data_IF_500185313636
#
_entry.id   IF_500185313636
#
_cell.length_a   1.000
_cell.length_b   1.000
_cell.length_c   1.000
_cell.angle_alpha   90.00
_cell.angle_beta   90.00
_cell.angle_gamma   90.00
#
_symmetry.space_group_name_H-M   'P 1'
#
loop_
_entity.id
_entity.type
_entity.pdbx_description
1 polymer ?
#
# COMPACT_ATOMS: atom_id res chain seq x y z
N UNK A 1 -8.76 -0.13 14.88
CA UNK A 1 -8.30 0.00 13.75
C UNK A 1 -7.46 -1.80 12.80
N UNK A 2 -7.12 -2.24 13.89
CA UNK A 2 -6.67 -3.95 12.98
C UNK A 2 -7.53 -4.38 12.44
N UNK A 3 -8.82 -4.52 13.64
CA UNK A 3 -10.28 -5.39 13.31
C UNK A 3 -10.78 -5.17 11.69
N UNK A 4 -10.51 -3.62 11.99
CA UNK A 4 -11.27 -2.58 10.63
C UNK A 4 -10.60 -3.39 9.17
N UNK A 5 -9.12 -2.76 9.28
CA UNK A 5 -7.87 -3.35 8.33
C UNK A 5 -8.33 -4.83 7.14
N UNK A 6 -8.55 -5.65 8.89
CA UNK A 6 -8.20 -7.36 8.27
C UNK A 6 -9.74 -7.21 7.80
N UNK A 7 -10.71 -6.39 8.02
CA UNK A 7 -11.78 -6.27 7.65
C UNK A 7 -11.89 -5.59 6.18
N UNK A 8 -11.13 -4.92 5.93
CA UNK A 8 -11.16 -4.26 4.40
C UNK A 8 -10.56 -5.03 3.83
N UNK A 9 -9.21 -6.33 3.97
CA UNK A 9 -8.98 -7.02 3.34
C UNK A 9 -9.46 -8.00 3.01
N UNK A 10 -10.69 -8.69 3.87
CA UNK A 10 -11.58 -9.73 3.67
C UNK A 10 -12.19 -9.34 2.18
N UNK A 11 -12.44 -8.58 2.44
CA UNK A 11 -13.86 -7.67 1.22
C UNK A 11 -13.20 -7.00 -0.44
N UNK A 12 -11.43 -6.99 -0.43
CA UNK A 12 -11.10 -6.59 -1.25
C UNK A 12 -11.45 -7.54 -2.53
N UNK A 13 -11.96 -8.76 -2.44
CA UNK A 13 -12.46 -9.53 -3.78
C UNK A 13 -13.79 -8.91 -4.00
N UNK A 14 -14.61 -8.63 -3.45
CA UNK A 14 -15.74 -8.49 -3.71
C UNK A 14 -15.95 -7.22 -4.51
N UNK A 15 -15.48 -6.28 -4.68
CA UNK A 15 -15.24 -4.75 -5.62
C UNK A 15 -14.85 -4.99 -6.42
N UNK A 16 -15.71 -4.69 -7.97
CA UNK A 16 -15.10 -5.07 -9.09
C UNK A 16 -13.32 -4.42 -9.74
N UNK A 17 -13.02 -3.47 -8.80
CA UNK A 17 -11.74 -2.29 -9.24
C UNK A 17 -10.68 -2.70 -8.39
N UNK A 18 -9.16 -2.73 -8.69
CA UNK A 18 -8.42 -3.18 -7.61
C UNK A 18 -7.88 -2.11 -7.33
N UNK A 19 -8.19 -2.45 -5.50
CA UNK A 19 -7.58 -1.52 -4.87
C UNK A 19 -5.99 -1.91 -4.30
N UNK A 20 -5.88 -0.61 -4.04
CA UNK A 20 -4.25 -1.23 -3.22
C UNK A 20 -4.01 -0.71 -1.71
N UNK A 21 -4.84 0.14 -1.50
CA UNK A 21 -5.12 0.27 -0.14
C UNK A 21 -5.57 -0.81 0.66
N UNK A 22 -6.70 -1.53 0.84
CA UNK A 22 -6.68 -2.75 1.53
C UNK A 22 -5.23 -3.23 1.86
N UNK A 23 -4.54 -3.82 1.23
CA UNK A 23 -3.11 -4.38 1.57
C UNK A 23 -2.50 -3.15 2.47
N UNK A 24 -1.89 -2.08 1.65
CA UNK A 24 -1.55 -1.15 2.38
C UNK A 24 -2.12 -1.19 3.60
N UNK A 25 -3.35 -0.79 4.35
CA UNK A 25 -3.57 -0.85 5.40
C UNK A 25 -3.94 -2.25 6.29
N UNK A 26 -3.87 -2.84 5.92
CA UNK A 26 -3.81 -4.51 6.72
C UNK A 26 -2.21 -4.66 6.85
N UNK A 27 -1.23 -4.69 5.83
CA UNK A 27 -0.17 -4.78 6.27
C UNK A 27 0.63 -3.61 7.44
N UNK A 28 -0.07 -2.54 7.10
CA UNK A 28 0.54 -1.70 8.08
C UNK A 28 0.01 -1.92 9.38
N UNK A 29 -0.89 -2.35 9.31
CA UNK A 29 -1.30 -2.08 11.14
C UNK A 29 -1.30 -3.87 11.67
N UNK A 30 -1.28 -4.56 11.32
CA UNK A 30 -1.24 -5.71 10.97
C UNK A 30 0.62 -6.36 11.35
N UNK A 31 1.43 -5.45 10.70
CA UNK A 31 3.12 -5.49 10.96
C UNK A 31 3.22 -5.87 12.52
N UNK A 32 3.93 -6.63 12.58
CA UNK A 32 4.60 -7.12 14.31
C UNK A 32 5.20 -6.16 15.00
N UNK A 33 5.24 -5.66 16.25
CA UNK A 33 5.74 -4.14 16.51
C UNK A 33 5.97 -5.02 17.70
N UNK A 34 7.34 -4.37 18.89
CA UNK A 34 7.19 -4.35 20.07
C UNK A 34 6.07 -3.87 21.07
N UNK A 35 5.28 -3.02 20.68
CA UNK A 35 4.24 -2.62 21.45
C UNK A 35 2.64 -3.09 21.01
N UNK A 36 2.85 -3.79 20.42
CA UNK A 36 1.52 -4.48 19.81
C UNK A 36 1.24 -6.10 19.91
N UNK A 37 0.47 -6.40 20.14
CA UNK A 37 -0.21 -7.95 20.59
C UNK A 37 -0.22 -8.43 19.13
N UNK A 38 0.80 -9.48 18.64
CA UNK A 38 0.74 -9.68 17.05
C UNK A 38 -0.11 -11.00 17.05
N UNK A 39 -0.89 -10.87 16.63
CA UNK A 39 -2.28 -11.72 16.41
C UNK A 39 -2.24 -12.53 15.25
N UNK A 40 -1.29 -12.31 14.26
CA UNK A 40 -1.54 -12.99 12.75
C UNK A 40 -0.50 -13.91 12.85
N UNK A 41 -0.99 -15.02 12.06
CA UNK A 41 0.34 -15.94 11.84
C UNK A 41 1.00 -15.30 10.87
N UNK A 42 2.62 -15.62 10.62
CA UNK A 42 3.86 -15.04 9.70
C UNK A 42 3.11 -15.25 8.37
N UNK A 43 2.76 -16.75 8.48
CA UNK A 43 1.88 -17.24 7.06
C UNK A 43 1.02 -16.15 6.54
N UNK A 44 0.20 -15.66 7.32
CA UNK A 44 -1.05 -14.51 6.29
C UNK A 44 -0.52 -13.69 5.75
N UNK A 45 0.73 -13.36 6.94
CA UNK A 45 1.20 -11.83 6.34
C UNK A 45 2.22 -12.07 5.04
N UNK A 46 2.62 -13.36 5.05
CA UNK A 46 3.48 -13.55 3.72
C UNK A 46 2.67 -13.36 2.51
N UNK A 47 1.91 -14.42 2.74
CA UNK A 47 0.36 -14.77 2.19
C UNK A 47 -0.14 -13.39 1.47
N UNK A 48 -0.27 -11.79 2.47
CA UNK A 48 -0.73 -10.60 1.94
C UNK A 48 0.06 -9.75 1.24
N UNK A 49 1.60 -10.47 1.46
CA UNK A 49 2.14 -9.79 0.84
C UNK A 49 2.81 -9.97 -0.76
N UNK A 50 2.81 -11.13 -0.93
CA UNK A 50 2.32 -11.79 -2.30
C UNK A 50 1.23 -11.50 -3.08
N UNK A 51 0.56 -11.56 -2.30
CA UNK A 51 -0.85 -10.83 -3.12
C UNK A 51 -0.77 -9.61 -3.44
N UNK A 52 -0.19 -8.58 -2.15
CA UNK A 52 -0.20 -6.92 -2.71
C UNK A 52 0.63 -6.68 -3.99
N UNK A 53 1.88 -7.74 -4.31
CA UNK A 53 2.60 -7.63 -5.39
C UNK A 53 1.63 -7.85 -6.47
N UNK A 54 1.21 -8.81 -6.48
CA UNK A 54 1.01 -9.77 -7.68
C UNK A 54 -0.72 -8.21 -8.15
N UNK A 55 -1.46 -7.77 -7.32
CA UNK A 55 -2.19 -6.97 -7.53
C UNK A 55 -2.12 -5.65 -7.56
N UNK A 56 -0.61 -5.26 -7.56
CA UNK A 56 -0.52 -3.28 -7.59
C UNK A 56 0.05 -4.32 -9.32
N UNK A 57 1.04 -5.60 -9.96
CA UNK A 57 1.20 -5.41 -11.06
C UNK A 57 -0.30 -5.49 -12.13
N UNK A 58 -0.69 -6.06 -11.77
CA UNK A 58 -2.15 -6.28 -12.40
C UNK A 58 -2.96 -4.74 -12.45
N UNK A 59 -2.93 -4.05 -11.71
CA UNK A 59 -2.99 -2.20 -11.86
C UNK A 59 -2.00 -1.60 -12.84
N UNK A 60 -0.94 -1.97 -12.34
CA UNK A 60 -0.03 -1.34 -13.24
C UNK A 60 1.17 -2.06 -14.09
N UNK A 61 0.48 -3.04 -15.46
CA UNK A 61 1.44 -3.79 -16.11
C UNK A 61 2.89 -3.36 -16.18
N UNK A 62 2.84 -2.10 -16.87
CA UNK A 62 3.98 -1.28 -17.47
C UNK A 62 5.24 -0.90 -16.80
N UNK A 63 5.23 -1.27 -15.10
CA UNK A 63 5.66 -1.78 -13.93
C UNK A 63 6.78 -3.02 -14.08
N UNK A 64 6.56 -4.20 -14.59
CA UNK A 64 7.11 -5.54 -15.10
C UNK A 64 7.67 -5.31 -16.20
N UNK A 65 7.91 -4.36 -17.09
CA UNK A 65 8.91 -4.28 -18.76
C UNK A 65 9.93 -3.30 -18.35
N UNK A 66 10.63 -3.40 -18.33
CA UNK A 66 12.43 -3.33 -18.35
C UNK A 66 12.68 -2.32 -19.14
N UNK A 67 13.30 -1.14 -18.72
CA UNK A 67 13.83 -0.04 -19.69
C UNK A 67 12.63 1.13 -19.78
N UNK A 68 11.21 1.03 -19.41
CA UNK A 68 10.74 2.50 -19.80
C UNK A 68 10.52 3.39 -18.58
N UNK A 69 10.74 4.51 -19.41
CA UNK A 69 10.52 5.89 -19.09
C UNK A 69 9.66 6.05 -18.05
N UNK A 70 8.42 5.74 -18.13
CA UNK A 70 7.27 5.75 -17.40
C UNK A 70 7.13 4.71 -16.31
N UNK A 71 7.82 4.20 -15.47
CA UNK A 71 7.83 3.72 -14.39
C UNK A 71 7.31 4.28 -13.06
N UNK A 72 6.54 3.97 -12.44
CA UNK A 72 6.19 5.06 -11.32
C UNK A 72 7.10 4.76 -10.08
N UNK A 73 7.30 6.17 -9.80
CA UNK A 73 8.20 5.83 -8.68
C UNK A 73 7.71 5.97 -7.47
N UNK A 74 8.37 4.59 -7.00
CA UNK A 74 7.30 3.94 -5.33
C UNK A 74 7.87 5.19 -4.50
N UNK A 75 6.77 5.69 -4.41
CA UNK A 75 6.42 6.81 -3.14
C UNK A 75 6.15 6.53 -1.66
N UNK A 76 6.64 5.67 -1.20
CA UNK A 76 6.78 5.37 0.10
C UNK A 76 6.27 6.93 1.03
N UNK A 77 4.96 6.40 1.70
CA UNK A 77 3.92 7.21 2.24
C UNK A 77 3.74 6.92 3.89
N UNK A 78 3.91 5.87 4.41
CA UNK A 78 4.12 6.01 5.89
C UNK A 78 4.97 4.91 6.26
N UNK A 79 5.16 5.29 7.87
CA UNK A 79 6.41 4.23 8.40
C UNK A 79 5.62 4.17 9.54
N UNK A 80 6.72 3.01 10.09
CA UNK A 80 6.41 2.78 11.44
C UNK A 80 6.86 3.11 12.40
N UNK A 81 6.36 3.81 13.83
CA UNK A 81 6.92 4.77 14.57
C UNK A 81 6.90 3.94 16.32
N UNK A 82 7.45 4.26 17.31
CA UNK A 82 7.78 3.71 18.56
C UNK A 82 6.15 4.39 19.21
N UNK A 83 5.14 4.72 18.29
CA UNK A 83 3.48 4.87 19.53
C UNK A 83 3.05 3.89 19.65
N UNK A 84 2.09 3.63 20.18
CA UNK A 84 1.06 2.85 20.51
C UNK A 84 -0.53 3.30 19.34
N UNK A 85 -1.10 2.38 18.93
CA UNK A 85 -2.23 2.53 18.04
C UNK A 85 -1.99 3.16 16.59
N UNK A 86 -2.23 4.17 16.41
CA UNK A 86 -2.35 5.05 15.96
C UNK A 86 -1.09 5.79 15.52
N UNK A 87 -0.65 6.17 16.95
CA UNK A 87 0.56 7.30 16.90
C UNK A 87 1.76 6.01 16.15
N UNK A 88 1.68 4.97 16.28
CA UNK A 88 2.46 3.85 15.82
C UNK A 88 2.70 4.40 14.58
N UNK A 89 2.08 4.83 13.67
CA UNK A 89 2.37 5.24 12.19
C UNK A 89 2.35 6.52 11.90
N UNK A 90 3.66 6.81 10.78
CA UNK A 90 3.78 8.48 10.61
C UNK A 90 4.00 8.41 9.22
N UNK A 91 4.18 10.01 8.48
CA UNK A 91 4.21 9.96 7.76
C UNK A 91 5.83 11.05 7.25
N UNK A 92 5.93 11.28 6.09
CA UNK A 92 6.78 11.95 5.62
C UNK A 92 6.76 13.46 6.70
N UNK A 93 5.53 14.26 6.17
CA UNK A 93 5.62 15.25 6.61
C UNK A 93 5.38 15.49 8.03
N UNK A 94 5.23 14.60 9.46
CA UNK A 94 5.43 14.37 10.53
C UNK A 94 6.89 14.16 10.94
N UNK A 95 7.78 13.98 10.04
CA UNK A 95 9.09 13.80 10.79
C UNK A 95 10.13 14.84 10.07
N UNK A 96 9.52 16.19 9.97
CA UNK A 96 9.72 17.51 9.77
C UNK A 96 11.12 17.65 8.55
N UNK A 97 10.73 16.92 7.57
CA UNK A 97 11.89 16.83 6.43
C UNK A 97 12.46 18.27 5.96
N UNK A 98 11.55 19.06 6.30
CA UNK A 98 11.66 20.90 5.64
C UNK A 98 13.29 21.00 5.86
N UNK A 99 13.70 20.79 7.09
CA UNK A 99 14.98 21.40 7.07
C UNK A 99 16.53 20.61 6.81
N UNK A 100 16.17 19.11 6.45
CA UNK A 100 17.18 18.18 6.33
C UNK A 100 17.07 17.50 4.76
N UNK A 101 17.97 17.55 4.24
CA UNK A 101 18.10 17.15 3.04
C UNK A 101 18.90 15.81 3.02
N UNK A 102 19.04 14.84 2.21
CA UNK A 102 19.80 13.41 2.13
C UNK A 102 19.29 12.59 3.19
N UNK A 103 20.78 11.67 3.20
CA UNK A 103 20.93 10.41 4.38
C UNK A 103 21.17 11.17 5.33
N UNK A 104 21.23 11.84 5.76
CA UNK A 104 21.57 12.62 7.35
C UNK A 104 20.18 12.82 8.17
N UNK A 105 19.38 13.30 7.14
CA UNK A 105 17.88 12.69 7.92
C UNK A 105 17.23 11.65 9.00
N UNK A 106 18.06 10.91 8.32
CA UNK A 106 17.79 9.42 9.07
C UNK A 106 18.85 9.84 10.29
N UNK A 107 19.92 10.18 10.85
CA UNK A 107 20.51 10.62 11.82
C UNK A 107 19.68 11.47 12.78
N UNK A 108 19.09 12.63 12.56
CA UNK A 108 18.27 13.03 13.55
C UNK A 108 17.94 12.21 14.38
N UNK A 109 18.24 13.02 15.77
CA UNK A 109 17.90 12.37 17.08
C UNK A 109 16.14 12.37 17.26
N UNK A 110 15.41 13.37 16.81
CA UNK A 110 13.82 13.17 16.16
C UNK A 110 13.38 12.43 15.44
N UNK A 111 13.97 12.40 14.53
CA UNK A 111 13.98 11.37 13.74
C UNK A 111 14.08 9.62 14.13
N UNK A 112 15.06 9.22 15.33
CA UNK A 112 15.49 8.53 15.35
C UNK A 112 14.39 7.75 16.75
N UNK A 113 14.20 8.62 17.48
CA UNK A 113 12.93 8.94 18.45
C UNK A 113 11.79 8.31 18.03
N UNK A 114 11.47 8.69 16.79
CA UNK A 114 9.98 8.47 16.47
C UNK A 114 9.77 7.50 15.67
N UNK A 115 10.73 6.66 14.50
CA UNK A 115 10.98 5.90 14.02
C UNK A 115 11.37 4.48 15.16
N UNK A 116 10.19 3.45 14.53
CA UNK A 116 10.43 2.30 14.88
C UNK A 116 12.11 1.40 13.99
N UNK A 117 12.62 0.96 14.90
CA UNK A 117 13.71 0.14 14.64
C UNK A 117 13.70 -1.40 14.41
N UNK A 118 13.75 -1.93 13.19
CA UNK A 118 13.73 -3.41 13.15
C UNK A 118 15.06 -4.13 12.85
N UNK A 119 14.79 -5.21 13.76
CA UNK A 119 16.72 -5.60 12.75
C UNK A 119 16.29 -7.22 12.20
N UNK A 120 17.28 -7.25 11.20
CA UNK A 120 17.34 -8.28 10.36
C UNK A 120 18.54 -8.69 9.40
N UNK A 121 18.57 -9.37 8.34
CA UNK A 121 19.63 -9.69 8.17
C UNK A 121 19.84 -9.76 6.53
N UNK A 122 20.98 -8.83 5.84
CA UNK A 122 20.74 -8.54 4.74
C UNK A 122 21.19 -9.63 3.42
N UNK A 123 20.26 -9.61 2.78
CA UNK A 123 20.80 -10.37 1.77
C UNK A 123 22.45 -10.05 0.64
N UNK A 124 22.73 -11.57 0.13
CA UNK A 124 24.07 -11.08 -0.57
C UNK A 124 24.60 -10.09 -1.91
N UNK A 125 23.44 -9.63 -2.39
CA UNK A 125 23.53 -8.74 -3.53
C UNK A 125 23.25 -7.36 -2.70
N UNK A 126 22.37 -7.14 -1.07
CA UNK A 126 22.28 -5.66 -0.59
C UNK A 126 20.65 -5.43 -1.07
N UNK A 127 20.13 -5.69 -1.90
CA UNK A 127 18.90 -5.36 -2.25
C UNK A 127 17.56 -6.08 -1.68
N UNK A 128 17.79 -6.60 -0.66
CA UNK A 128 16.78 -7.23 0.39
C UNK A 128 17.26 -7.69 1.87
N UNK A 129 16.67 -6.72 2.80
CA UNK A 129 16.20 -7.55 4.59
C UNK A 129 15.39 -9.01 4.56
N UNK A 130 16.32 -9.95 5.13
CA UNK A 130 15.48 -11.06 5.57
C UNK A 130 15.08 -10.66 7.18
N UNK A 131 13.82 -10.42 7.40
CA UNK A 131 13.24 -10.36 9.22
C UNK A 131 12.66 -11.78 9.11
N UNK A 132 13.23 -12.34 10.46
CA UNK A 132 12.59 -13.52 11.08
C UNK A 132 11.45 -13.22 11.88
N UNK A 133 10.07 -13.61 11.79
CA UNK A 133 9.22 -13.27 12.16
C UNK A 133 8.67 -13.96 13.22
N UNK A 134 8.68 -14.22 14.53
CA UNK A 134 7.96 -15.60 15.35
C UNK A 134 7.38 -15.17 15.92
N UNK A 135 6.50 -16.32 16.09
CA UNK A 135 5.16 -16.03 16.10
C UNK A 135 4.86 -17.04 17.52
N UNK A 136 3.47 -16.52 18.01
CA UNK A 136 3.57 -17.32 19.08
C UNK A 136 2.95 -18.52 19.24
N UNK A 137 3.17 -19.15 18.25
CA UNK A 137 2.84 -20.87 18.01
C UNK A 137 4.27 -21.17 17.35
N UNK A 138 5.16 -20.38 17.67
CA UNK A 138 6.58 -20.71 17.49
C UNK A 138 7.15 -21.33 16.14
N UNK A 139 5.82 -21.19 15.20
CA UNK A 139 6.16 -21.17 13.45
C UNK A 139 7.30 -19.86 13.19
N UNK A 140 8.16 -20.08 12.97
CA UNK A 140 9.39 -18.77 12.25
C UNK A 140 8.79 -18.63 10.70
N UNK A 141 8.81 -17.58 10.30
CA UNK A 141 8.91 -17.42 8.51
C UNK A 141 9.64 -16.26 8.38
N UNK A 142 10.30 -16.29 7.26
CA UNK A 142 11.36 -15.30 6.81
C UNK A 142 10.97 -14.40 5.84
N UNK A 143 9.97 -13.04 6.30
CA UNK A 143 9.44 -12.43 5.08
C UNK A 143 11.00 -11.24 4.56
N UNK A 144 10.76 -11.38 3.20
CA UNK A 144 12.09 -10.11 2.22
C UNK A 144 11.31 -8.88 2.46
N UNK A 145 12.07 -8.27 2.69
CA UNK A 145 11.81 -6.69 2.51
C UNK A 145 12.65 -5.85 1.54
N UNK A 146 12.14 -5.57 0.21
CA UNK A 146 13.48 -5.08 -0.14
C UNK A 146 13.81 -3.58 0.25
N UNK A 147 15.09 -3.34 0.20
CA UNK A 147 15.75 -2.20 0.53
C UNK A 147 15.17 -1.13 -0.12
N UNK A 148 15.00 -0.21 -0.28
CA UNK A 148 14.48 1.40 -0.46
C UNK A 148 15.84 1.77 -1.43
N UNK A 149 17.29 1.55 -1.42
CA UNK A 149 18.22 1.69 -2.49
C UNK A 149 19.13 -0.08 -2.05
N UNK A 150 19.45 -0.22 -3.63
CA UNK A 150 20.58 -1.29 -3.17
C UNK A 150 22.05 -0.79 -2.02
N UNK A 151 22.05 -1.79 -1.59
CA UNK A 151 22.98 -1.78 -0.36
C UNK A 151 24.22 -1.79 -1.01
N UNK A 152 24.90 -0.56 -1.55
CA UNK A 152 26.37 -1.14 -2.44
C UNK A 152 27.60 -1.49 -1.46
N UNK A 153 27.71 -1.51 -0.03
CA UNK A 153 28.59 -1.63 0.67
C UNK A 153 28.56 -3.20 1.29
N UNK A 154 29.38 -3.96 0.24
CA UNK A 154 29.25 -5.94 0.13
C UNK A 154 29.73 -6.10 1.50
N UNK A 155 30.34 -5.38 2.40
CA UNK A 155 30.67 -5.52 3.61
C UNK A 155 29.63 -5.91 4.41
N UNK A 156 28.51 -5.40 4.38
CA UNK A 156 27.61 -5.55 4.93
C UNK A 156 26.47 -6.42 4.64
N UNK A 157 26.88 -7.30 3.29
CA UNK A 157 26.02 -8.37 3.04
C UNK A 157 25.91 -9.75 3.92
N UNK A 158 25.02 -10.43 3.70
CA UNK A 158 24.79 -11.59 4.87
C UNK A 158 25.59 -11.16 5.79
N UNK A 159 24.89 -9.87 7.23
CA UNK A 159 25.20 -9.50 8.03
C UNK A 159 24.24 -8.96 8.62
N UNK A 160 23.75 -9.61 10.08
CA UNK A 160 23.15 -8.87 10.64
C UNK A 160 22.80 -6.87 10.44
N UNK A 161 21.86 -6.49 10.44
CA UNK A 161 21.50 -4.69 10.07
C UNK A 161 20.37 -4.51 10.37
N UNK A 162 20.37 -3.07 11.48
CA UNK A 162 18.79 -2.58 11.53
C UNK A 162 18.55 -1.45 10.42
N UNK A 163 17.43 -1.22 10.46
CA UNK A 163 17.10 -0.50 9.53
C UNK A 163 15.36 -0.01 9.86
N UNK A 164 14.78 0.74 8.91
CA UNK A 164 13.07 1.70 9.59
C UNK A 164 12.08 0.63 8.35
N UNK A 165 11.18 0.42 8.59
CA UNK A 165 10.18 0.01 7.81
C UNK A 165 9.39 1.03 7.40
N UNK A 166 9.26 1.69 5.76
CA UNK A 166 8.44 2.52 5.20
C UNK A 166 7.43 1.19 4.69
N UNK A 167 6.11 1.78 4.10
CA UNK A 167 5.47 1.43 3.39
C UNK A 167 4.92 2.50 1.52
N UNK A 168 5.32 1.84 0.86
CA UNK A 168 4.78 2.36 -0.51
C UNK A 168 3.54 1.44 -0.90
N UNK A 169 3.03 2.10 -2.20
CA UNK A 169 2.11 1.25 -3.01
C UNK A 169 2.35 -0.60 -3.55
N UNK A 170 3.34 -0.32 -3.62
CA UNK A 170 4.31 -1.62 -3.94
C UNK A 170 4.50 -2.83 -3.18
N UNK A 171 4.68 -2.32 -1.29
CA UNK A 171 4.99 -3.06 -0.28
C UNK A 171 5.58 -2.49 0.69
N UNK A 172 6.48 -3.05 1.77
CA UNK A 172 7.10 -2.61 2.64
C UNK A 172 8.57 -2.31 1.90
N UNK A 173 9.21 -1.60 2.59
CA UNK A 173 10.53 -1.48 2.05
C UNK A 173 11.25 -1.02 3.31
N UNK A 174 12.52 -1.52 3.03
CA UNK A 174 13.86 -1.05 4.20
C UNK A 174 14.85 0.18 4.35
N UNK A 175 14.40 1.18 4.82
CA UNK A 175 15.24 1.94 4.76
C UNK A 175 16.37 2.66 5.74
N UNK A 176 17.23 3.34 5.76
CA UNK A 176 18.40 3.74 6.20
C UNK A 176 19.02 2.30 7.78
N UNK A 177 19.12 1.40 6.12
CA UNK A 177 20.02 0.07 6.85
C UNK A 177 21.26 0.51 7.09
N UNK A 178 21.71 -0.06 8.17
CA UNK A 178 22.71 -0.04 8.97
C UNK A 178 23.34 -1.04 10.00
N UNK A 179 24.65 -1.54 10.10
CA UNK A 179 25.18 -2.59 10.80
C UNK A 179 24.81 -1.97 12.57
N UNK A 180 25.11 -0.95 12.83
CA UNK A 180 24.73 -0.48 14.06
C UNK A 180 23.62 -0.11 14.42
N UNK A 181 22.83 -0.30 15.01
CA UNK A 181 21.35 0.15 16.10
C UNK A 181 21.70 1.76 16.46
N UNK A 182 21.49 2.28 15.62
CA UNK A 182 21.73 3.71 16.42
C UNK A 182 20.66 4.13 17.59
N UNK A 183 21.84 4.11 18.44
CA UNK A 183 21.31 4.72 19.67
C UNK A 183 21.26 5.92 19.76
N UNK A 184 20.39 6.92 20.75
CA UNK A 184 20.19 8.23 21.55
C UNK A 184 21.02 8.54 21.56
N UNK A 185 21.97 8.17 22.31
CA UNK A 185 23.51 8.46 23.03
C UNK A 185 24.43 8.75 22.23
N UNK A 186 24.38 8.74 20.55
CA UNK A 186 25.50 9.14 19.97
C UNK A 186 25.15 10.76 19.85
N UNK A 187 25.78 11.93 20.79
CA UNK A 187 26.00 13.15 21.27
C UNK A 187 26.55 13.32 19.07
N UNK A 188 25.41 13.46 18.69
CA UNK A 188 25.65 14.22 17.31
C UNK A 188 26.14 15.90 17.28
N UNK A 189 27.63 15.71 17.77
CA UNK A 189 28.15 17.31 17.51
C UNK A 189 27.77 17.30 16.11
N UNK A 190 26.66 17.91 15.45
CA UNK A 190 25.91 18.51 14.46
C UNK A 190 27.11 19.82 14.89
N UNK A 191 28.75 19.71 14.47
CA UNK A 191 29.57 20.76 14.68
C UNK A 191 28.55 21.78 13.24
N UNK A 192 28.53 23.32 14.28
CA UNK A 192 27.14 24.29 13.63
C UNK A 192 28.19 24.82 12.71
N UNK A 193 27.75 24.31 11.70
CA UNK A 193 29.00 24.94 10.82
C UNK A 193 27.87 26.30 9.85
N UNK A 194 28.27 27.19 11.54
CA UNK A 194 27.41 28.48 11.11
C UNK A 194 28.29 29.46 9.86
N UNK A 195 29.57 29.04 9.05
CA UNK A 195 30.01 29.76 7.84
C UNK A 195 28.87 29.56 6.48
N UNK A 196 28.36 28.91 6.35
CA UNK A 196 27.43 28.68 4.92
C UNK A 196 26.61 29.86 4.70
N UNK A 197 27.69 31.25 4.61
CA UNK A 197 27.31 32.28 3.18
C UNK A 197 25.87 32.01 3.45
N UNK A 198 25.39 33.50 3.60
CA UNK A 198 23.21 33.07 3.17
C UNK A 198 23.17 33.28 1.38
N UNK A 199 22.94 32.21 0.90
CA UNK A 199 22.36 32.41 -0.65
C UNK A 199 20.79 33.03 -0.41
N UNK A 200 21.32 34.47 -1.33
CA UNK A 200 19.79 35.32 -1.49
C UNK A 200 18.87 34.24 -1.49
N UNK A 201 17.69 34.88 -0.81
CA UNK A 201 16.16 35.25 -0.84
C UNK A 201 15.24 35.00 -2.31
N UNK A 202 15.26 33.53 -2.07
CA UNK A 202 13.66 33.50 -2.88
C UNK A 202 12.93 33.79 -1.82
N UNK A 203 12.11 34.80 -1.73
CA UNK A 203 10.57 35.25 -1.20
C UNK A 203 9.82 33.98 -0.67
N UNK A 204 10.04 33.23 0.31
CA UNK A 204 8.73 32.61 0.68
C UNK A 204 7.89 33.70 1.75
N UNK A 205 6.72 33.68 0.90
CA UNK A 205 5.94 34.07 2.12
C UNK A 205 5.55 33.11 3.31
N UNK A 206 6.05 33.02 4.37
CA UNK A 206 6.10 32.25 5.87
C UNK A 206 4.54 32.37 6.16
N UNK A 207 3.34 31.51 5.40
CA UNK A 207 2.31 31.63 6.20
C UNK A 207 2.56 31.16 7.66
N UNK A 208 2.81 31.57 8.65
CA UNK A 208 2.59 31.18 10.00
C UNK A 208 1.51 30.65 10.48
N UNK A 209 0.96 29.65 9.71
CA UNK A 209 -0.22 28.31 10.21
C UNK A 209 0.09 27.84 11.66
N UNK A 210 -0.03 28.00 12.72
CA UNK A 210 -0.45 27.89 13.77
C UNK A 210 -1.80 26.79 13.42
N UNK A 211 -1.41 25.46 14.49
CA UNK A 211 -1.71 24.21 14.08
C UNK A 211 -3.22 24.13 14.45
N UNK A 212 -4.06 25.25 14.81
CA UNK A 212 -5.34 25.35 15.02
C UNK A 212 -6.68 25.45 13.49
N UNK A 213 -5.74 25.17 12.17
CA UNK A 213 -6.06 25.46 11.28
C UNK A 213 -6.04 23.91 10.65
N UNK A 214 -5.32 22.69 10.84
CA UNK A 214 -5.42 21.82 10.43
C UNK A 214 -6.65 20.71 10.82
N UNK A 215 -7.28 21.06 12.19
CA UNK A 215 -7.97 20.35 12.64
C UNK A 215 -9.08 20.51 12.29
N UNK A 216 -9.68 21.69 12.02
CA UNK A 216 -10.89 22.90 11.05
C UNK A 216 -10.60 22.29 9.81
N UNK A 217 -9.64 22.23 9.27
CA UNK A 217 -9.40 22.09 7.86
C UNK A 217 -9.85 20.50 7.97
N UNK A 218 -9.58 19.93 8.52
CA UNK A 218 -9.98 18.62 8.34
C UNK A 218 -11.37 18.14 8.57
N UNK A 219 -11.85 18.28 9.88
CA UNK A 219 -13.52 19.13 9.86
C UNK A 219 -14.19 19.64 9.11
N UNK A 220 -13.77 20.55 8.04
CA UNK A 220 -14.41 21.03 6.81
C UNK A 220 -14.40 19.93 5.93
N UNK A 221 -13.10 19.40 5.59
CA UNK A 221 -13.86 17.88 4.88
C UNK A 221 -14.44 16.72 5.15
N UNK A 222 -14.45 16.37 6.57
CA UNK A 222 -15.26 15.12 7.20
C UNK A 222 -16.96 15.83 7.32
N UNK A 223 -17.15 16.91 7.65
CA UNK A 223 -18.63 17.20 7.36
C UNK A 223 -19.39 16.84 6.68
N UNK A 224 -19.15 17.28 5.08
CA UNK A 224 -19.50 16.69 3.73
C UNK A 224 -20.16 15.22 3.69
N UNK A 225 -18.93 14.70 4.19
CA UNK A 225 -19.14 12.86 4.08
C UNK A 225 -19.96 12.33 5.22
N UNK A 226 -19.99 12.67 6.54
CA UNK A 226 -20.60 12.66 8.27
C UNK A 226 -22.16 13.14 7.01
N UNK A 227 -22.74 13.95 6.75
CA UNK A 227 -23.60 14.21 6.13
C UNK A 227 -23.93 13.81 4.68
N UNK A 228 -23.43 13.60 3.37
CA UNK A 228 -24.05 12.06 3.12
C UNK A 228 -24.75 10.96 3.93
N UNK A 229 -23.31 10.81 5.00
CA UNK A 229 -24.25 9.31 5.34
C UNK A 229 -25.19 9.28 6.62
N UNK A 230 -25.74 10.69 6.92
CA UNK A 230 -26.60 10.66 7.39
C UNK A 230 -27.85 10.54 6.13
N UNK A 231 -27.91 11.24 5.39
CA UNK A 231 -28.70 11.41 4.43
C UNK A 231 -29.24 9.74 4.03
N UNK A 232 -28.01 9.22 3.57
CA UNK A 232 -28.29 7.72 3.11
C UNK A 232 -29.14 6.74 4.32
N UNK A 233 -28.60 7.51 5.07
CA UNK A 233 -29.62 6.67 6.34
C UNK A 233 -31.15 6.98 6.45
N UNK A 234 -31.31 8.12 6.58
CA UNK A 234 -32.76 8.68 6.59
C UNK A 234 -33.46 7.90 5.12
N UNK A 235 -32.55 8.06 3.90
CA UNK A 235 -33.14 7.47 3.01
C UNK A 235 -33.68 5.96 2.84
N UNK A 236 -32.84 5.25 3.67
CA UNK A 236 -33.11 3.94 4.36
C UNK A 236 -34.54 4.03 5.22
N UNK A 237 -34.82 4.42 5.95
CA UNK A 237 -35.61 4.99 7.23
C UNK A 237 -36.76 5.01 6.30
N UNK A 238 -37.01 6.04 5.33
CA UNK A 238 -37.87 6.72 4.36
C UNK A 238 -38.43 5.62 3.52
N UNK A 239 -37.46 4.32 2.63
CA UNK A 239 -37.68 3.43 2.64
C UNK A 239 -38.70 2.22 2.70
N UNK A 240 -40.54 2.73 3.01
CA UNK A 240 -40.96 2.24 3.10
C UNK A 240 -41.20 0.61 2.57
N UNK A 241 -41.05 -0.34 3.03
CA UNK A 241 -41.33 -1.94 2.10
C UNK A 241 -42.20 -0.90 1.46
N UNK A 242 -41.95 -1.73 -0.04
CA UNK A 242 -43.26 -1.77 -1.21
C UNK A 242 -43.99 -2.36 -0.83
N UNK A 243 -45.69 -2.10 -0.61
CA UNK A 243 -46.54 -2.96 -0.18
C UNK A 243 -46.38 -3.86 -1.77
N UNK A 244 -47.06 -5.43 -1.21
CA UNK A 244 -47.33 -6.67 -2.56
C UNK A 244 -48.18 -5.70 -3.64
N UNK A 245 -48.93 -4.97 -3.32
CA UNK A 245 -49.83 -4.27 -4.60
C UNK A 245 -48.77 -3.43 -5.45
N UNK A 246 -48.00 -2.34 -5.06
CA UNK A 246 -47.36 -1.45 -5.74
C UNK A 246 -46.17 -2.20 -6.60
N UNK A 247 -45.28 -3.14 -6.22
CA UNK A 247 -44.56 -4.10 -6.49
C UNK A 247 -45.60 -4.64 -8.01
N UNK A 248 -47.21 -4.83 -7.62
CA UNK A 248 -47.54 -5.79 -9.51
C UNK A 248 -48.00 -4.23 -10.01
N UNK A 249 -48.07 -3.37 -9.60
CA UNK A 249 -48.54 -2.14 -10.60
C UNK A 249 -47.16 -2.25 -11.16
N UNK A 250 -46.05 -1.88 -10.75
CA UNK A 250 -44.64 -1.36 -11.72
C UNK A 250 -44.62 -2.75 -12.26
N UNK A 251 -44.92 -4.20 -12.32
CA UNK A 251 -44.46 -5.18 -12.62
C UNK A 251 -45.73 -5.24 -14.14
N UNK A 252 -46.82 -4.90 -13.91
CA UNK A 252 -47.92 -4.58 -15.01
C UNK A 252 -47.72 -3.71 -16.10
N UNK A 253 -46.68 -2.56 -15.43
CA UNK A 253 -46.52 -1.45 -16.52
C UNK A 253 -45.45 -1.53 -17.58
N UNK A 254 -44.61 -2.72 -18.15
CA UNK A 254 -43.37 -3.32 -18.62
C UNK A 254 -44.42 -4.26 -19.70
N UNK A 255 -45.42 -4.10 -19.80
CA UNK A 255 -46.12 -4.73 -20.74
C UNK A 255 -47.10 -4.03 -21.75
N UNK A 256 -46.85 -2.92 -21.70
CA UNK A 256 -47.87 -2.02 -22.85
C UNK A 256 -46.97 -1.31 -23.35
N UNK A 257 -45.81 -1.33 -24.06
CA UNK A 257 -45.50 -0.82 -25.73
C UNK A 257 -44.67 -1.46 -25.90
N UNK A 258 -44.98 -2.56 -27.07
CA UNK A 258 -44.59 -2.81 -28.76
C UNK A 258 -45.93 -3.21 -29.81
N UNK A 259 -45.55 -1.63 -29.95
CA UNK A 259 -46.62 -1.25 -31.03
C UNK A 259 -45.35 -1.30 -32.08
N UNK A 260 -45.58 -2.25 -33.05
CA UNK A 260 -45.03 -2.29 -34.84
C UNK A 260 -45.39 -1.02 -35.51
N UNK A 261 -43.88 -0.27 -35.21
CA UNK A 261 -43.82 0.49 -36.70
C UNK A 261 -42.84 -0.05 -37.78
N UNK A 262 -43.63 -0.78 -38.70
CA UNK A 262 -43.33 -0.60 -40.24
C UNK A 262 -42.89 0.49 -40.70
N UNK A 263 -41.33 1.19 -40.90
CA UNK A 263 -41.42 1.70 -42.32
C UNK A 263 -40.26 1.42 -42.68
N UNK A 264 -39.76 1.26 -43.69
CA UNK A 264 -37.61 1.53 -44.00
C UNK A 264 -37.47 3.04 -44.22
N UNK A 265 -36.03 2.69 -43.76
CA UNK A 265 -35.27 3.55 -45.07
C UNK A 265 -33.98 3.62 -44.28
N UNK A 266 -32.86 3.13 -44.93
CA UNK A 266 -31.65 3.49 -45.04
C UNK A 266 -30.48 4.43 -44.26
N UNK A 267 -29.63 3.26 -43.53
CA UNK A 267 -28.16 3.63 -44.01
C UNK A 267 -27.35 2.51 -43.27
N UNK A 268 -26.71 1.97 -43.87
CA UNK A 268 -25.47 0.88 -43.47
C UNK A 268 -24.65 1.35 -43.63
N UNK A 269 -23.22 1.71 -42.61
CA UNK A 269 -22.14 1.38 -42.62
C UNK A 269 -21.67 1.08 -40.90
N UNK A 270 -21.17 -0.27 -40.77
CA UNK A 270 -20.55 -0.84 -39.47
C UNK A 270 -19.82 -1.54 -40.42
N UNK A 271 -18.30 -1.71 -40.42
CA UNK A 271 -16.89 -2.57 -40.39
C UNK A 271 -17.23 -3.80 -40.28
N UNK A 272 -17.01 -5.24 -40.12
CA UNK A 272 -16.94 -6.27 -39.56
C UNK A 272 -15.25 -5.57 -39.88
N UNK A 273 -14.87 -6.62 -38.84
CA UNK A 273 -13.15 -7.00 -38.80
C UNK A 273 -13.67 -8.38 -37.93
N UNK A 274 -13.73 -9.18 -38.17
CA UNK A 274 -13.30 -10.59 -38.52
C UNK A 274 -12.96 -11.39 -37.38
N UNK A 275 -13.16 -12.72 -37.08
CA UNK A 275 -12.59 -13.51 -36.51
C UNK A 275 -11.32 -14.06 -36.75
N UNK A 276 -10.41 -14.26 -36.06
CA UNK A 276 -9.48 -15.54 -36.41
C UNK A 276 -9.05 -16.83 -35.06
N UNK A 277 -8.41 -17.50 -35.12
CA UNK A 277 -8.14 -18.22 -34.61
C UNK A 277 -8.89 -19.21 -33.01
N UNK A 278 -9.59 -20.51 -33.37
CA UNK A 278 -10.11 -21.84 -32.92
C UNK A 278 -8.29 -22.75 -33.11
N UNK A 279 -8.32 -23.42 -32.49
CA UNK A 279 -7.71 -24.81 -32.70
C UNK A 279 -6.12 -24.72 -31.82
N UNK A 280 -6.37 -25.29 -30.44
CA UNK A 280 -5.88 -26.65 -30.13
C UNK A 280 -6.26 -26.98 -28.67
N UNK A 281 -6.91 -27.91 -28.59
CA UNK A 281 -7.14 -28.86 -27.31
C UNK A 281 -7.31 -30.15 -27.81
N UNK A 282 -6.70 -31.06 -27.60
CA UNK A 282 -6.56 -32.55 -27.73
C UNK A 282 -4.75 -32.87 -27.37
N UNK A 283 -4.85 -34.06 -26.48
CA UNK A 283 -3.79 -34.96 -26.42
C UNK A 283 -3.50 -35.24 -25.11
N UNK A 284 -4.14 -36.64 -24.97
CA UNK A 284 -3.94 -37.01 -23.26
C UNK A 284 -2.94 -37.55 -22.81
N UNK A 285 -2.85 -38.87 -21.61
CA UNK A 285 -1.93 -38.79 -20.39
C UNK A 285 -0.85 -39.62 -21.37
N UNK A 286 -0.03 -39.91 -20.98
CA UNK A 286 0.99 -40.90 -21.80
C UNK A 286 2.42 -40.91 -20.57
N UNK A 287 2.44 -42.33 -20.63
CA UNK A 287 3.05 -42.89 -19.48
C UNK A 287 4.58 -42.56 -18.79
N UNK A 288 4.93 -42.76 -17.91
CA UNK A 288 6.11 -43.22 -17.51
C UNK A 288 7.46 -44.29 -18.25
N UNK A 289 8.37 -43.38 -17.86
CA UNK A 289 9.31 -44.49 -18.73
C UNK A 289 10.81 -43.90 -18.02
N UNK A 290 11.01 -45.01 -16.90
CA UNK A 290 12.40 -44.98 -16.18
C UNK A 290 13.84 -45.37 -17.42
N UNK A 291 14.69 -44.24 -17.16
CA UNK A 291 15.65 -44.52 -17.96
C UNK A 291 17.01 -43.98 -17.49
N UNK A 292 17.60 -45.49 -15.86
CA UNK A 292 18.92 -45.32 -15.79
C UNK A 292 19.72 -45.39 -17.10
N UNK A 293 20.85 -44.54 -17.15
CA UNK A 293 22.34 -45.11 -17.11
C UNK A 293 23.55 -44.22 -17.29
N UNK A 294 24.81 -44.42 -16.36
CA UNK A 294 25.93 -44.19 -17.25
C UNK A 294 26.11 -43.62 -17.75
#
# INVERSE_FOLDING_TARGET
MVAWSRRLYELRDTVPFIWLEPYLFFMMFNWPRKNTSFHLRPTELNAALRQWKETYYQKYPRQLEEGKPYRRTDNTKFFLANGSDMASITTFDQLDRRQIKGDAFWRYPRVLRKLQRFRGHLSHDGVEVMVNLQCASREDTVIQIPTSFPIGNRTMWNQTVFFVIGFSWFGPKAFDVSREDPTEDVTYMVADNQNQKPMSVYRQTARNRTDKGTHQWFMQQLNPIVDKLRRIKELQRLKRPLTRDEVRFYAGSRHLRIEKSHNSRLISTWPKVSQHCNMLMRGGPGKLLLRTSH
#
